data_IF_032854342011
#
_entry.id   IF_032854342011
#
_cell.length_a   1.000
_cell.length_b   1.000
_cell.length_c   1.000
_cell.angle_alpha   90.00
_cell.angle_beta   90.00
_cell.angle_gamma   90.00
#
_symmetry.space_group_name_H-M   'P 1'
#
loop_
_entity.id
_entity.type
_entity.pdbx_description
1 polymer ?
#
# COMPACT_ATOMS: atom_id res chain seq x y z
N UNK A 1 31.83 -20.81 -35.44
CA UNK A 1 31.28 -20.47 -33.71
C UNK A 1 31.03 -18.92 -34.27
N UNK A 2 29.13 -19.34 -34.45
CA UNK A 2 28.25 -18.22 -33.90
C UNK A 2 28.23 -17.34 -33.11
N UNK A 3 28.67 -16.37 -32.75
CA UNK A 3 28.43 -15.56 -31.25
C UNK A 3 26.65 -15.47 -31.15
N UNK A 4 26.17 -15.53 -30.00
CA UNK A 4 25.17 -15.01 -29.44
C UNK A 4 24.77 -13.42 -29.73
N UNK A 5 23.49 -13.33 -31.04
CA UNK A 5 23.03 -12.53 -31.00
C UNK A 5 22.02 -11.86 -30.03
N UNK A 6 22.44 -11.31 -29.52
CA UNK A 6 21.76 -10.49 -28.64
C UNK A 6 20.92 -9.56 -29.39
N UNK A 7 19.52 -9.50 -29.26
CA UNK A 7 18.94 -8.94 -30.79
C UNK A 7 18.56 -7.53 -30.06
N UNK A 8 19.55 -6.64 -30.52
CA UNK A 8 19.41 -5.13 -30.49
C UNK A 8 18.13 -4.67 -31.87
N UNK A 9 17.20 -5.03 -31.91
CA UNK A 9 16.01 -4.59 -32.72
C UNK A 9 14.53 -4.19 -32.30
N UNK A 10 14.32 -4.98 -31.07
CA UNK A 10 12.69 -4.53 -30.44
C UNK A 10 12.07 -4.54 -29.24
N UNK A 11 13.33 -4.45 -28.06
CA UNK A 11 13.21 -4.32 -26.74
C UNK A 11 12.64 -3.06 -26.57
N UNK A 12 11.70 -2.91 -25.39
CA UNK A 12 10.93 -2.26 -25.00
C UNK A 12 11.79 -2.20 -23.67
N UNK A 13 11.96 -0.23 -23.00
CA UNK A 13 12.28 0.06 -21.98
C UNK A 13 11.55 -0.26 -20.87
N UNK A 14 12.13 -0.93 -19.93
CA UNK A 14 11.49 -1.86 -18.81
C UNK A 14 10.35 -0.93 -18.27
N UNK A 15 10.40 0.38 -18.05
CA UNK A 15 9.90 1.50 -17.50
C UNK A 15 8.51 1.24 -18.33
N UNK A 16 8.20 1.99 -19.85
CA UNK A 16 7.59 1.94 -20.46
C UNK A 16 6.66 0.02 -20.43
N UNK A 17 6.86 -0.63 -20.62
CA UNK A 17 6.79 -1.99 -20.89
C UNK A 17 5.61 -2.13 -18.94
N UNK A 18 5.99 -2.18 -17.68
CA UNK A 18 5.42 -1.52 -16.63
C UNK A 18 4.22 -0.84 -16.46
N UNK A 19 4.52 0.40 -17.30
CA UNK A 19 3.46 1.17 -17.32
C UNK A 19 2.10 0.77 -18.10
N UNK A 20 2.92 0.36 -19.35
CA UNK A 20 1.95 -0.25 -19.79
C UNK A 20 1.03 -1.30 -19.90
N UNK A 21 1.55 -2.25 -18.86
CA UNK A 21 0.97 -2.95 -18.10
C UNK A 21 0.31 -3.01 -16.82
N UNK A 22 0.37 -1.75 -15.93
CA UNK A 22 -0.29 -1.37 -15.59
C UNK A 22 -1.50 -0.90 -15.79
N UNK A 23 -1.50 0.39 -16.93
CA UNK A 23 -2.51 1.03 -17.40
C UNK A 23 -3.65 0.15 -18.24
N UNK A 24 -3.09 -1.41 -18.22
CA UNK A 24 -4.24 -2.02 -18.61
C UNK A 24 -5.19 -3.09 -17.44
N UNK A 25 -4.07 -3.24 -16.14
CA UNK A 25 -4.97 -3.45 -15.03
C UNK A 25 -6.65 -3.29 -15.05
N UNK A 26 -7.19 -3.62 -14.58
CA UNK A 26 -8.64 -3.89 -14.53
C UNK A 26 -9.12 -2.96 -13.07
N UNK A 27 -9.97 -2.20 -12.53
CA UNK A 27 -10.09 -1.53 -11.54
C UNK A 27 -9.82 -2.66 -10.38
N UNK A 28 -9.69 -2.00 -8.89
CA UNK A 28 -9.73 -2.68 -7.41
C UNK A 28 -11.07 -3.61 -7.29
N UNK A 29 -10.76 -4.58 -6.23
CA UNK A 29 -12.28 -5.38 -6.27
C UNK A 29 -13.01 -4.41 -5.92
N UNK A 30 -14.23 -5.22 -5.38
CA UNK A 30 -15.51 -4.67 -4.75
C UNK A 30 -14.90 -4.40 -3.07
N UNK A 31 -15.24 -3.77 -2.43
CA UNK A 31 -15.16 -3.56 -1.34
C UNK A 31 -16.13 -4.29 -0.09
N UNK A 32 -15.56 -5.24 0.97
CA UNK A 32 -15.70 -5.48 2.22
C UNK A 32 -15.96 -5.43 3.24
N UNK A 33 -16.54 -5.70 4.47
CA UNK A 33 -15.99 -5.04 5.72
C UNK A 33 -15.80 -6.39 6.28
N UNK A 34 -14.26 -6.56 6.60
CA UNK A 34 -13.48 -8.06 7.59
C UNK A 34 -13.50 -7.57 9.04
N UNK A 35 -13.34 -8.75 10.22
CA UNK A 35 -13.01 -8.48 10.78
C UNK A 35 -11.12 -8.37 11.40
N UNK A 36 -11.14 -7.47 11.73
CA UNK A 36 -9.76 -7.20 12.49
C UNK A 36 -8.53 -8.24 12.27
N UNK A 37 -9.19 -9.46 12.87
CA UNK A 37 -8.18 -10.39 12.61
C UNK A 37 -8.08 -10.99 11.25
N UNK A 38 -9.11 -10.59 10.43
CA UNK A 38 -8.90 -11.26 8.72
C UNK A 38 -8.15 -10.07 8.04
N UNK A 39 -7.56 -9.06 8.56
CA UNK A 39 -7.61 -7.43 7.92
C UNK A 39 -6.19 -7.77 7.21
N UNK A 40 -4.83 -8.75 8.00
CA UNK A 40 -4.11 -8.35 7.64
C UNK A 40 -3.38 -8.75 6.31
N UNK A 41 -2.71 -7.73 5.96
CA UNK A 41 -2.26 -8.14 4.33
C UNK A 41 -3.43 -7.31 3.22
N UNK A 42 -4.37 -7.12 3.27
CA UNK A 42 -5.43 -6.28 2.90
C UNK A 42 -5.24 -4.99 2.69
N UNK A 43 -5.87 -4.24 1.24
CA UNK A 43 -5.76 -2.84 1.10
C UNK A 43 -6.97 -1.84 2.09
N UNK A 44 -6.94 -1.14 2.85
CA UNK A 44 -7.92 0.07 2.99
C UNK A 44 -8.49 0.32 1.67
N UNK A 45 -10.06 0.45 2.02
CA UNK A 45 -10.91 0.89 1.03
C UNK A 45 -10.89 2.64 0.97
N UNK A 46 -10.77 3.20 1.86
CA UNK A 46 -11.09 4.65 2.36
C UNK A 46 -10.01 4.74 3.12
N UNK A 47 -9.82 6.05 3.51
CA UNK A 47 -9.10 6.36 4.63
C UNK A 47 -9.39 6.40 5.88
N UNK A 48 -8.87 5.97 7.15
CA UNK A 48 -9.21 5.41 8.30
C UNK A 48 -9.11 6.88 9.18
N UNK A 49 -9.80 7.44 9.46
CA UNK A 49 -9.84 8.97 10.84
C UNK A 49 -10.18 8.18 11.89
N UNK A 50 -9.35 8.85 12.94
CA UNK A 50 -9.90 8.56 14.55
C UNK A 50 -11.01 9.04 14.94
N UNK A 51 -12.18 8.32 15.46
CA UNK A 51 -13.53 8.65 16.04
C UNK A 51 -13.55 9.61 17.15
N UNK A 52 -12.25 9.88 17.64
CA UNK A 52 -12.12 10.64 19.16
C UNK A 52 -10.34 10.47 19.24
N UNK A 53 -9.96 11.27 19.98
CA UNK A 53 -8.71 11.96 20.70
C UNK A 53 -8.34 10.98 21.24
N UNK A 54 -6.78 10.39 21.42
CA UNK A 54 -6.19 9.39 22.18
C UNK A 54 -4.85 9.90 22.41
N UNK A 55 -4.56 10.28 23.16
CA UNK A 55 -5.44 10.01 24.98
C UNK A 55 -7.13 11.20 25.00
N UNK A 56 -7.80 10.35 24.96
CA UNK A 56 -8.98 11.68 25.32
C UNK A 56 -8.68 13.09 26.30
N UNK A 57 -8.07 13.29 27.15
CA UNK A 57 -7.76 13.94 28.04
C UNK A 57 -6.19 13.80 28.58
N UNK A 58 -6.12 15.13 29.23
CA UNK A 58 -4.39 15.66 29.67
C UNK A 58 -4.27 13.66 31.00
N UNK A 59 -3.19 13.05 30.73
CA UNK A 59 -2.92 12.18 32.09
C UNK A 59 -0.97 12.48 31.88
N UNK A 60 -1.00 12.07 33.26
CA UNK A 60 0.65 11.85 33.85
C UNK A 60 1.01 10.54 33.19
N UNK A 61 2.25 10.84 32.17
CA UNK A 61 2.90 9.61 31.74
C UNK A 61 3.57 8.85 32.70
N UNK A 62 4.22 9.69 33.90
CA UNK A 62 4.85 8.99 34.84
C UNK A 62 4.27 9.39 36.16
N UNK A 63 4.91 8.62 37.52
CA UNK A 63 4.18 8.64 38.33
C UNK A 63 4.95 10.38 39.39
N UNK A 64 4.17 10.80 40.43
CA UNK A 64 4.69 11.89 40.50
C UNK A 64 3.66 12.98 41.25
N UNK A 65 3.80 14.01 41.36
CA UNK A 65 3.03 15.39 42.35
C UNK A 65 2.56 16.42 40.74
N UNK A 66 1.44 16.69 40.92
CA UNK A 66 0.87 17.58 40.10
C UNK A 66 0.60 18.86 40.39
N UNK A 67 1.28 19.73 40.49
CA UNK A 67 1.44 21.26 41.31
C UNK A 67 1.06 22.27 40.35
#
# INVERSE_FOLDING_TARGET
MSGCGCDTGGLKPVDDAIAELLARVPAPPAVEEVALRDALGRVLAEPLDASFPVPPWDNSAMDGYAL
#
